data_IF_842921569595
#
_entry.id   IF_842921569595
#
_cell.length_a   1.000
_cell.length_b   1.000
_cell.length_c   1.000
_cell.angle_alpha   90.00
_cell.angle_beta   90.00
_cell.angle_gamma   90.00
#
_symmetry.space_group_name_H-M   'P 1'
#
loop_
_entity.id
_entity.type
_entity.pdbx_description
1 polymer ?
#
# COMPACT_ATOMS: atom_id res chain seq x y z
N UNK A 1 -7.22 0.38 -11.79
CA UNK A 1 -6.98 0.41 -13.22
C UNK A 1 -7.03 2.05 -13.26
N UNK A 2 -6.10 2.83 -13.47
CA UNK A 2 -6.03 4.29 -13.96
C UNK A 2 -5.74 4.06 -15.52
N UNK A 3 -6.76 4.73 -15.95
CA UNK A 3 -6.58 4.74 -18.03
C UNK A 3 -6.57 6.11 -18.26
N UNK A 4 -5.41 6.27 -18.97
CA UNK A 4 -5.11 8.21 -19.18
C UNK A 4 -5.22 8.04 -20.72
N UNK A 5 -6.00 8.65 -21.11
CA UNK A 5 -6.85 9.01 -22.73
C UNK A 5 -6.19 10.10 -23.12
N UNK A 6 -5.68 11.78 -22.20
CA UNK A 6 -5.68 12.62 -22.73
C UNK A 6 -4.15 12.88 -22.54
N UNK A 7 -3.51 13.87 -22.88
CA UNK A 7 -2.53 14.55 -22.66
C UNK A 7 -2.44 15.18 -21.41
N UNK A 8 -1.09 15.07 -20.48
CA UNK A 8 -0.45 15.67 -19.59
C UNK A 8 -1.48 15.58 -18.11
N UNK A 9 -1.95 13.73 -18.24
CA UNK A 9 -2.90 13.34 -16.97
C UNK A 9 -1.60 13.04 -16.14
N UNK A 10 -2.10 12.79 -14.81
CA UNK A 10 -1.21 12.46 -14.02
C UNK A 10 -2.20 11.41 -12.92
N UNK A 11 -1.49 10.31 -12.32
CA UNK A 11 -2.54 8.86 -11.63
C UNK A 11 -1.37 8.44 -10.58
N UNK A 12 -1.68 8.36 -9.40
CA UNK A 12 -1.14 8.07 -8.33
C UNK A 12 -1.90 6.69 -7.48
N UNK A 13 -1.84 5.57 -7.67
CA UNK A 13 -2.07 4.33 -7.21
C UNK A 13 -1.53 3.93 -5.49
N UNK A 14 -1.68 4.00 -4.74
CA UNK A 14 -1.56 3.86 -3.42
C UNK A 14 -2.08 2.61 -2.57
N UNK A 15 -1.54 1.61 -2.96
CA UNK A 15 -1.95 0.75 -1.99
C UNK A 15 -1.08 -0.19 -0.66
N UNK A 16 -1.57 -0.09 0.55
CA UNK A 16 -1.14 -0.14 2.01
C UNK A 16 -1.83 -1.34 2.27
N UNK A 17 -1.83 -2.59 3.27
CA UNK A 17 -1.50 -3.47 3.57
C UNK A 17 -1.00 -4.42 4.58
N UNK A 18 -1.81 -5.01 5.78
CA UNK A 18 -0.71 -5.57 6.97
C UNK A 18 -1.60 -7.13 6.52
N UNK A 19 -0.65 -8.04 6.71
CA UNK A 19 -0.66 -9.45 6.35
C UNK A 19 -0.96 -10.40 7.78
N UNK A 20 -1.80 -10.88 8.51
CA UNK A 20 -1.73 -11.18 9.79
C UNK A 20 -2.10 -12.85 9.26
N UNK A 21 -1.31 -13.63 10.04
CA UNK A 21 -1.87 -15.71 10.36
C UNK A 21 -1.71 -16.31 9.36
N UNK A 22 -2.66 -16.29 8.75
CA UNK A 22 -2.25 -17.22 7.48
C UNK A 22 -3.07 -16.45 6.24
N UNK A 23 -3.12 -15.15 6.15
CA UNK A 23 -4.02 -14.15 5.38
C UNK A 23 -3.42 -14.58 4.07
N UNK A 24 -3.86 -14.13 2.86
CA UNK A 24 -3.22 -14.40 1.67
C UNK A 24 -3.75 -13.08 1.03
N UNK A 25 -3.37 -12.19 -0.19
CA UNK A 25 -3.40 -10.95 -0.54
C UNK A 25 -3.14 -10.88 -2.56
N UNK A 26 -3.31 -10.79 -3.06
CA UNK A 26 -3.42 -10.81 -4.29
C UNK A 26 -3.57 -9.23 -5.08
N UNK A 27 -2.98 -8.63 -5.19
CA UNK A 27 -2.91 -7.15 -5.52
C UNK A 27 -2.59 -7.08 -7.31
N UNK A 28 -3.52 -6.18 -7.59
CA UNK A 28 -3.49 -6.23 -9.36
C UNK A 28 -3.52 -4.70 -9.45
N UNK A 29 -2.38 -4.05 -9.95
CA UNK A 29 -2.52 -2.35 -10.28
C UNK A 29 -1.88 -2.63 -11.51
N UNK A 30 -2.82 -1.24 -12.19
CA UNK A 30 -2.76 -1.20 -13.73
C UNK A 30 -2.82 0.05 -14.35
N UNK A 31 -1.56 0.84 -14.26
CA UNK A 31 -1.39 1.71 -15.14
C UNK A 31 -1.36 1.74 -16.78
N UNK A 32 -2.37 2.40 -17.74
CA UNK A 32 -2.98 2.47 -19.13
C UNK A 32 -2.57 3.21 -19.78
N UNK A 33 -1.56 3.68 -20.41
CA UNK A 33 -1.50 4.72 -21.06
C UNK A 33 -1.89 4.71 -22.82
N UNK A 34 -2.98 5.19 -22.98
CA UNK A 34 -3.69 5.06 -24.35
C UNK A 34 -2.91 5.88 -25.49
N UNK A 35 -3.21 5.45 -26.62
CA UNK A 35 -2.64 7.01 -27.97
C UNK A 35 -3.30 8.45 -27.35
N UNK A 36 -2.65 8.86 -27.68
CA UNK A 36 -2.81 10.45 -26.92
C UNK A 36 -2.48 10.85 -25.89
N UNK A 37 -2.31 10.10 -24.72
CA UNK A 37 -1.75 10.58 -23.44
C UNK A 37 0.01 11.01 -23.23
N UNK A 38 -0.07 11.86 -24.10
CA UNK A 38 1.60 12.29 -24.31
C UNK A 38 2.05 13.36 -22.88
N UNK A 39 2.76 12.95 -22.65
CA UNK A 39 3.35 13.71 -21.62
C UNK A 39 2.66 13.53 -20.13
N UNK A 40 1.69 12.42 -19.92
CA UNK A 40 1.39 11.42 -18.64
C UNK A 40 1.74 10.79 -17.90
N UNK A 41 1.95 11.01 -16.75
CA UNK A 41 2.54 10.42 -15.63
C UNK A 41 1.77 9.36 -14.76
N UNK A 42 2.20 8.21 -14.16
CA UNK A 42 1.39 7.24 -13.92
C UNK A 42 2.38 6.66 -12.60
N UNK A 43 2.03 6.20 -11.20
CA UNK A 43 2.78 6.15 -10.52
C UNK A 43 1.94 4.83 -9.40
N UNK A 44 2.66 3.65 -9.22
CA UNK A 44 1.97 2.71 -8.45
C UNK A 44 2.85 2.24 -6.99
N UNK A 45 2.50 2.43 -6.26
CA UNK A 45 3.16 2.62 -4.93
C UNK A 45 1.98 1.27 -4.08
N UNK A 46 2.68 0.24 -3.31
CA UNK A 46 2.64 -0.71 -2.56
C UNK A 46 3.08 -0.77 -1.31
N UNK A 47 2.85 -0.69 0.33
CA UNK A 47 3.34 -0.66 1.17
C UNK A 47 2.93 -1.65 2.17
N UNK A 48 3.37 -3.06 2.43
CA UNK A 48 2.36 -3.95 3.13
C UNK A 48 3.88 -4.98 4.20
N UNK A 49 3.15 -5.09 5.56
CA UNK A 49 3.57 -5.55 6.26
C UNK A 49 3.08 -6.74 6.91
N UNK A 50 4.40 -7.70 6.40
CA UNK A 50 3.82 -8.99 7.08
C UNK A 50 3.88 -9.66 8.63
N UNK A 51 2.92 -9.93 8.72
CA UNK A 51 3.16 -10.13 10.73
C UNK A 51 2.29 -11.91 10.44
N UNK A 52 3.34 -12.61 10.25
CA UNK A 52 3.49 -14.30 10.30
C UNK A 52 4.02 -14.96 9.05
N UNK A 53 4.05 -16.18 9.78
CA UNK A 53 5.15 -16.87 8.98
C UNK A 53 4.41 -17.63 7.41
N UNK A 54 3.09 -17.70 7.68
CA UNK A 54 2.20 -18.45 6.47
C UNK A 54 1.31 -17.33 6.11
N UNK A 55 1.98 -16.40 5.91
CA UNK A 55 0.86 -14.99 5.15
C UNK A 55 1.61 -15.15 3.60
N UNK A 56 0.62 -15.09 2.88
CA UNK A 56 0.85 -14.79 1.51
C UNK A 56 0.46 -13.79 0.73
N UNK A 57 1.18 -12.67 -0.15
CA UNK A 57 1.30 -11.75 -0.76
C UNK A 57 1.82 -11.39 -2.05
N UNK A 58 0.90 -11.89 -2.96
CA UNK A 58 1.06 -11.65 -4.31
C UNK A 58 0.91 -10.28 -4.90
N UNK A 59 1.52 -10.00 -5.81
CA UNK A 59 1.30 -8.39 -6.55
C UNK A 59 1.92 -8.64 -8.14
N UNK A 60 1.02 -7.84 -8.67
CA UNK A 60 1.00 -7.84 -10.29
C UNK A 60 0.62 -6.76 -10.51
N UNK A 61 2.24 -5.92 -10.72
CA UNK A 61 1.79 -4.22 -11.63
C UNK A 61 1.80 -4.69 -12.69
N UNK A 62 0.91 -4.02 -13.62
CA UNK A 62 1.13 -3.51 -15.02
C UNK A 62 1.37 -2.14 -15.37
N UNK A 63 2.25 -2.23 -16.32
CA UNK A 63 1.90 -0.54 -16.86
C UNK A 63 1.99 -0.85 -18.64
N UNK A 64 0.70 -0.43 -19.26
CA UNK A 64 1.00 -0.76 -20.50
C UNK A 64 0.85 0.58 -21.25
N UNK A 65 1.66 0.79 -21.95
CA UNK A 65 2.24 1.84 -22.77
C UNK A 65 1.86 1.99 -24.09
N UNK A 66 0.63 2.86 -24.96
CA UNK A 66 0.07 2.64 -26.12
C UNK A 66 1.00 3.73 -26.78
N UNK A 67 1.12 4.88 -25.78
CA UNK A 67 1.87 6.48 -25.98
C UNK A 67 3.58 6.36 -25.65
N UNK A 68 4.64 6.75 -26.08
CA UNK A 68 6.02 6.81 -26.28
C UNK A 68 6.07 7.92 -25.35
N UNK A 69 5.60 9.02 -25.11
CA UNK A 69 5.92 10.11 -24.24
C UNK A 69 5.56 9.97 -22.91
N UNK A 70 5.52 8.83 -22.23
CA UNK A 70 4.85 9.37 -20.77
C UNK A 70 5.59 8.22 -19.64
N UNK A 71 5.29 8.58 -18.51
CA UNK A 71 5.99 7.99 -17.66
C UNK A 71 5.56 7.38 -16.46
N UNK A 72 5.80 6.02 -16.67
CA UNK A 72 4.65 4.79 -15.98
C UNK A 72 6.33 4.58 -14.69
N UNK A 73 5.87 4.33 -13.42
CA UNK A 73 6.92 3.95 -12.32
C UNK A 73 5.77 2.90 -11.68
N UNK A 74 6.54 1.77 -10.72
CA UNK A 74 6.34 0.95 -10.02
C UNK A 74 7.32 1.01 -8.87
N UNK A 75 6.83 0.69 -7.66
CA UNK A 75 7.47 0.56 -6.07
C UNK A 75 6.89 -0.19 -5.04
N UNK A 76 7.57 -1.12 -4.52
CA UNK A 76 6.75 -1.94 -3.47
C UNK A 76 7.57 -1.93 -2.42
N UNK A 77 7.25 -1.85 -1.02
CA UNK A 77 8.10 -2.06 0.16
C UNK A 77 7.33 -3.54 0.57
N UNK A 78 7.87 -4.57 0.85
CA UNK A 78 6.53 -5.76 1.27
C UNK A 78 7.82 -6.23 2.14
N UNK A 79 7.62 -6.31 3.24
CA UNK A 79 8.19 -7.21 4.64
C UNK A 79 7.82 -7.35 5.99
N UNK A 80 8.56 -7.78 6.92
CA UNK A 80 8.07 -7.73 8.18
C UNK A 80 8.67 -7.08 8.96
N UNK A 81 8.32 -6.84 10.33
CA UNK A 81 9.14 -5.88 11.29
C UNK A 81 10.68 -5.99 11.09
N UNK A 82 11.75 -4.75 11.34
CA UNK A 82 12.80 -4.78 10.78
C UNK A 82 12.99 -5.20 12.44
N UNK A 83 14.27 -6.38 12.76
CA UNK A 83 14.61 -6.63 14.46
C UNK A 83 15.31 -5.88 15.02
N UNK A 84 16.27 -4.74 14.76
CA UNK A 84 16.03 -3.35 15.20
C UNK A 84 15.18 -2.78 15.92
N UNK A 85 13.64 -2.62 15.31
CA UNK A 85 12.70 -2.09 15.73
C UNK A 85 11.80 -2.90 17.09
N UNK A 86 12.05 -4.20 16.72
CA UNK A 86 11.42 -5.37 17.37
C UNK A 86 12.42 -5.32 18.84
N UNK A 87 13.62 -4.92 18.48
CA UNK A 87 14.53 -4.91 20.08
C UNK A 87 14.26 -3.80 20.84
N UNK A 88 14.31 -2.79 19.69
CA UNK A 88 14.18 -1.40 20.74
C UNK A 88 12.37 -1.30 21.68
N UNK A 89 11.63 -1.88 21.19
CA UNK A 89 10.52 -2.08 21.52
C UNK A 89 10.44 -2.71 22.81
N UNK A 90 10.88 -4.23 22.70
CA UNK A 90 11.45 -5.26 23.51
C UNK A 90 12.29 -4.50 24.87
N UNK A 91 13.18 -3.83 24.28
CA UNK A 91 13.92 -3.42 25.33
C UNK A 91 13.35 -2.21 26.17
N UNK A 92 12.47 -1.94 26.24
CA UNK A 92 11.11 -0.70 26.89
C UNK A 92 9.96 -1.41 27.48
N UNK A 93 10.38 -3.07 27.32
CA UNK A 93 9.10 -4.31 28.02
C UNK A 93 7.54 -3.90 27.30
N UNK A 94 7.61 -3.58 25.85
CA UNK A 94 6.75 -3.84 24.50
C UNK A 94 7.21 -4.88 23.96
N UNK A 95 6.22 -5.98 24.17
CA UNK A 95 6.13 -7.49 23.41
C UNK A 95 6.16 -7.17 22.35
N UNK A 96 6.50 -8.51 21.34
CA UNK A 96 6.90 -8.31 19.96
C UNK A 96 5.44 -8.42 19.23
N UNK A 97 3.87 -8.85 20.13
CA UNK A 97 3.06 -8.91 19.68
C UNK A 97 2.18 -7.42 19.87
N UNK A 98 2.53 -6.93 20.90
CA UNK A 98 2.34 -5.29 20.87
C UNK A 98 3.13 -4.37 19.95
N UNK A 99 3.90 -4.57 20.15
CA UNK A 99 4.82 -3.42 18.64
C UNK A 99 4.28 -3.92 17.23
N UNK A 100 4.18 -5.12 17.30
CA UNK A 100 3.93 -5.47 15.49
C UNK A 100 1.99 -4.68 15.43
N UNK A 101 1.29 -4.28 16.19
CA UNK A 101 0.31 -4.04 16.97
C UNK A 101 0.17 -2.48 16.70
N UNK A 102 0.73 -1.96 17.20
CA UNK A 102 1.26 -0.75 17.11
C UNK A 102 1.76 -0.32 15.77
N UNK A 103 2.67 -1.06 15.14
CA UNK A 103 2.93 -0.30 13.72
C UNK A 103 1.83 -0.52 12.84
N UNK A 104 1.68 -1.75 12.51
CA UNK A 104 0.56 -2.15 11.95
C UNK A 104 -0.76 -0.73 12.15
N UNK A 105 -1.02 -0.76 13.18
CA UNK A 105 -2.29 0.59 13.08
C UNK A 105 -1.34 1.69 12.33
N UNK A 106 -0.18 2.25 12.94
CA UNK A 106 0.20 3.41 12.67
C UNK A 106 0.42 3.44 11.22
N UNK A 107 0.57 2.30 10.61
CA UNK A 107 0.69 2.04 8.99
C UNK A 107 -0.89 2.91 8.05
N UNK A 108 -1.80 1.76 8.76
CA UNK A 108 -3.32 1.62 8.24
C UNK A 108 -3.83 3.31 8.99
N UNK A 109 -3.71 3.94 9.84
CA UNK A 109 -3.72 4.96 10.75
C UNK A 109 -3.40 6.44 9.26
N UNK A 110 -2.13 5.89 8.97
CA UNK A 110 -1.77 6.45 7.79
C UNK A 110 -2.62 7.07 6.44
N UNK A 111 -3.76 6.01 6.27
CA UNK A 111 -4.48 5.71 5.09
C UNK A 111 -5.94 6.64 5.36
N UNK A 112 -6.29 6.73 6.43
CA UNK A 112 -7.46 7.56 7.17
C UNK A 112 -6.58 9.38 6.94
N UNK A 113 -5.63 9.54 7.48
CA UNK A 113 -5.23 11.16 7.59
C UNK A 113 -5.18 11.19 5.66
N UNK A 114 -4.98 10.25 4.71
CA UNK A 114 -4.65 11.09 3.52
C UNK A 114 -6.06 10.91 2.95
N UNK A 115 -7.44 10.56 3.78
CA UNK A 115 -8.73 10.40 3.26
C UNK A 115 -8.95 11.77 3.22
N UNK A 116 -9.95 12.05 2.24
CA UNK A 116 -10.27 13.60 2.16
C UNK A 116 -11.91 13.49 2.71
N UNK A 117 -12.16 11.92 2.50
CA UNK A 117 -13.69 12.42 2.67
C UNK A 117 -14.07 12.34 4.29
N UNK A 118 -14.31 12.79 5.33
CA UNK A 118 -13.64 12.82 7.09
C UNK A 118 -15.07 11.26 7.63
N UNK A 119 -16.29 11.13 6.85
CA UNK A 119 -17.14 9.99 6.94
C UNK A 119 -16.30 8.68 6.09
N UNK A 120 -15.68 8.58 5.45
CA UNK A 120 -14.97 7.62 5.08
C UNK A 120 -13.50 6.99 5.92
N UNK A 121 -13.12 8.08 6.23
CA UNK A 121 -11.82 8.14 7.15
C UNK A 121 -12.71 7.74 8.93
N UNK A 122 -13.21 7.89 9.11
CA UNK A 122 -14.22 7.66 10.66
C UNK A 122 -14.35 6.11 10.50
N UNK A 123 -14.83 5.80 9.33
CA UNK A 123 -15.41 4.37 8.89
C UNK A 123 -14.40 3.68 9.01
N UNK A 124 -12.84 4.12 8.21
CA UNK A 124 -11.69 3.02 8.46
C UNK A 124 -11.03 3.12 9.79
N UNK A 125 -10.62 4.12 10.09
CA UNK A 125 -11.07 3.98 11.96
C UNK A 125 -11.60 2.84 12.97
N UNK A 126 -12.54 2.51 12.44
CA UNK A 126 -13.40 1.85 13.45
C UNK A 126 -13.12 0.58 13.11
N UNK A 127 -12.70 0.01 11.61
CA UNK A 127 -12.74 -1.05 11.22
C UNK A 127 -10.81 -1.32 11.46
N UNK A 128 -10.16 -0.49 11.81
CA UNK A 128 -8.80 -0.63 12.17
C UNK A 128 -8.86 -1.18 13.71
N UNK A 129 -9.20 -0.67 14.67
CA UNK A 129 -9.94 -1.04 15.59
C UNK A 129 -10.76 -1.91 16.43
N UNK A 130 -10.83 -2.24 15.41
CA UNK A 130 -12.06 -3.82 15.83
C UNK A 130 -11.06 -4.83 15.13
N UNK A 131 -9.91 -4.85 14.08
CA UNK A 131 -9.49 -5.76 13.02
C UNK A 131 -7.70 -5.72 13.89
N UNK A 132 -7.17 -4.78 14.56
CA UNK A 132 -6.01 -4.86 15.23
C UNK A 132 -6.14 -4.71 16.80
#
# INVERSE_FOLDING_TARGET
>A
VALHEGKRTNSEINASGVLKDASSKLFRGTIDFQHGSAESVGAEKEDVLLMGDDVVNQTIPLILCAEEDVKGSHGASIGELEQGMLFYFEARGISREEAEKIVAKARLERLCQDTEDAKTAEYMHQIIEEVI
#
